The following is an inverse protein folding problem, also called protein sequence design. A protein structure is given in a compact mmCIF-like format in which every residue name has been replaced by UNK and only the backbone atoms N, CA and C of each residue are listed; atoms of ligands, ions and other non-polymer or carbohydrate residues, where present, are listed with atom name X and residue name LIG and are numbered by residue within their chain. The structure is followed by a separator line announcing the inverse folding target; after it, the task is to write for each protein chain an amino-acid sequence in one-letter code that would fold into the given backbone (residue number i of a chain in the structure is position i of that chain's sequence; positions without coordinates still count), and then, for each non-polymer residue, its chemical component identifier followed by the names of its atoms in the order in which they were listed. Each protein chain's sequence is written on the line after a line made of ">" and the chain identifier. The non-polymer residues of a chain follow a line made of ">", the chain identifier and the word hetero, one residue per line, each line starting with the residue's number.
data_IF_866032505439
#
_entry.id   IF_866032505439
#
_cell.length_a   1.000
_cell.length_b   1.000
_cell.length_c   1.000
_cell.angle_alpha   90.00
_cell.angle_beta   90.00
_cell.angle_gamma   90.00
#
_symmetry.space_group_name_H-M   'P 1'
#
loop_
_entity.id
_entity.type
_entity.pdbx_description
1 polymer ?
#
# COMPACT_ATOMS: atom_id res chain seq x y z
N UNK A 1 1.10 31.19 -5.82
CA UNK A 1 0.98 30.70 -5.61
C UNK A 1 0.92 30.17 -5.30
N UNK A 2 0.90 29.75 -5.19
CA UNK A 2 0.93 29.14 -4.09
C UNK A 2 0.23 28.00 -3.44
N UNK A 3 -0.64 27.38 -4.66
CA UNK A 3 -1.78 26.60 -4.09
C UNK A 3 -0.97 25.35 -3.86
N UNK A 4 0.81 25.49 -4.19
CA UNK A 4 1.10 24.58 -4.51
C UNK A 4 1.59 23.85 -2.96
N UNK A 5 1.91 24.77 -2.02
CA UNK A 5 2.39 24.30 -1.06
C UNK A 5 0.94 23.55 -0.87
N UNK A 6 0.30 23.39 -1.55
CA UNK A 6 -0.92 22.70 -0.47
C UNK A 6 -0.45 21.47 -0.99
N UNK A 7 0.09 20.72 -1.76
CA UNK A 7 0.44 19.92 -2.02
C UNK A 7 1.47 19.44 -0.64
N UNK A 8 2.50 20.23 -0.89
CA UNK A 8 2.77 19.68 -0.15
C UNK A 8 2.49 19.53 1.41
N UNK A 9 1.35 19.98 2.21
CA UNK A 9 1.12 19.94 3.14
C UNK A 9 0.20 17.97 3.11
N UNK A 10 -0.22 17.26 2.32
CA UNK A 10 -0.60 16.36 2.25
C UNK A 10 0.30 15.26 2.64
N UNK A 11 1.54 15.34 2.54
CA UNK A 11 2.18 14.32 3.37
C UNK A 11 2.20 13.07 2.37
N UNK A 12 1.83 13.36 1.00
CA UNK A 12 1.82 11.74 0.02
C UNK A 12 2.53 12.37 -0.62
N UNK A 13 3.81 11.00 -0.49
CA UNK A 13 4.76 10.87 -1.46
C UNK A 13 4.31 10.09 -2.92
N UNK A 14 4.86 10.59 -3.99
CA UNK A 14 5.11 9.73 -5.17
C UNK A 14 4.73 8.32 -5.07
N UNK A 15 5.71 7.73 -3.94
CA UNK A 15 6.31 6.48 -3.63
C UNK A 15 4.82 5.73 -2.95
N UNK A 16 4.93 6.58 -1.65
CA UNK A 16 3.65 6.00 -1.40
C UNK A 16 2.13 5.96 -1.62
N UNK A 17 1.96 7.02 -2.88
CA UNK A 17 0.61 6.64 -3.57
C UNK A 17 0.84 5.95 -4.38
N UNK A 18 2.03 5.80 -5.33
CA UNK A 18 1.75 4.53 -5.88
C UNK A 18 1.76 3.02 -5.14
N UNK A 19 2.18 2.81 -3.74
CA UNK A 19 1.75 1.87 -3.27
C UNK A 19 0.44 1.77 -2.64
N UNK A 20 0.19 2.65 -2.18
CA UNK A 20 -1.18 2.59 -2.07
C UNK A 20 -2.03 2.18 -2.81
N UNK A 21 -2.07 3.03 -4.12
CA UNK A 21 -2.90 2.11 -5.21
C UNK A 21 -2.90 0.87 -5.54
N UNK A 22 -1.56 0.50 -5.49
CA UNK A 22 -1.12 -0.86 -5.85
C UNK A 22 -1.98 -1.99 -4.81
N UNK A 23 -1.83 -1.15 -3.93
CA UNK A 23 -2.20 -2.27 -2.89
C UNK A 23 -3.79 -2.30 -3.16
N UNK A 24 -4.45 -1.51 -2.84
CA UNK A 24 -5.83 -1.34 -3.38
C UNK A 24 -6.16 -1.94 -3.79
N UNK A 25 -5.70 -1.81 -4.82
CA UNK A 25 -6.08 -2.90 -6.60
C UNK A 25 -5.77 -4.21 -6.07
N UNK A 26 -5.01 -4.81 -5.68
CA UNK A 26 -4.57 -6.00 -5.06
C UNK A 26 -5.58 -6.53 -4.04
N UNK A 27 -5.80 -5.66 -3.40
CA UNK A 27 -7.14 -6.07 -2.31
C UNK A 27 -8.51 -6.37 -3.26
N UNK A 28 -8.73 -5.01 -4.21
CA UNK A 28 -10.28 -5.13 -4.54
C UNK A 28 -10.07 -6.57 -5.47
N UNK A 29 -9.25 -6.72 -6.04
CA UNK A 29 -8.87 -7.92 -7.55
C UNK A 29 -8.86 -9.37 -6.68
N UNK A 30 -8.23 -9.50 -5.05
CA UNK A 30 -8.75 -10.50 -4.45
C UNK A 30 -9.93 -10.61 -3.53
N UNK A 31 -11.25 -9.71 -3.85
CA UNK A 31 -12.24 -9.80 -3.18
C UNK A 31 -12.26 -9.03 -1.49
N UNK A 32 -11.42 -8.45 -1.17
CA UNK A 32 -11.01 -8.23 0.17
C UNK A 32 -11.80 -6.74 0.88
N UNK A 33 -12.20 -6.80 1.89
CA UNK A 33 -12.72 -5.47 2.18
C UNK A 33 -11.04 -5.02 3.28
N UNK A 34 -11.07 -3.75 3.50
CA UNK A 34 -9.66 -3.06 4.45
C UNK A 34 -10.21 -3.85 5.69
N UNK A 35 -11.06 -4.32 6.19
CA UNK A 35 -10.86 -4.71 7.43
C UNK A 35 -10.65 -6.44 7.28
N UNK A 36 -10.89 -7.34 6.34
CA UNK A 36 -10.15 -8.65 6.03
C UNK A 36 -8.97 -8.32 5.74
N UNK A 37 -8.46 -7.51 4.76
CA UNK A 37 -6.99 -7.31 4.72
C UNK A 37 -6.57 -6.87 5.69
N UNK A 38 -6.77 -6.19 7.04
CA UNK A 38 -6.05 -5.72 8.49
C UNK A 38 -6.17 -7.30 8.71
N UNK A 39 -6.95 -8.04 8.77
CA UNK A 39 -6.99 -8.73 9.87
C UNK A 39 -7.17 -8.84 11.17
N UNK A 40 -6.46 -9.55 11.36
CA UNK A 40 -6.47 -9.57 13.36
C UNK A 40 -5.23 -8.61 13.63
N UNK A 41 -4.46 -7.96 12.87
CA UNK A 41 -3.19 -7.77 12.81
C UNK A 41 -3.40 -6.19 13.11
N UNK A 42 -3.85 -5.85 12.35
CA UNK A 42 -3.73 -4.02 11.59
C UNK A 42 -5.47 -3.97 11.79
N UNK A 43 -5.83 -2.25 11.73
CA UNK A 43 -6.98 -1.89 11.80
C UNK A 43 -7.29 -1.11 10.50
N UNK A 44 -8.40 -1.36 10.06
CA UNK A 44 -9.02 -1.18 8.44
C UNK A 44 -8.51 0.22 8.47
N UNK A 45 -8.42 1.07 9.57
CA UNK A 45 -8.41 2.74 9.12
C UNK A 45 -6.19 2.45 9.04
N UNK A 46 -5.93 1.43 9.38
CA UNK A 46 -4.21 1.50 8.80
C UNK A 46 -3.75 1.45 7.69
N UNK A 47 -5.23 0.37 7.33
CA UNK A 47 -4.77 -0.04 5.70
C UNK A 47 -5.34 0.85 5.16
N UNK A 48 -6.56 1.89 5.10
CA UNK A 48 -7.13 2.59 4.50
C UNK A 48 -6.20 3.81 4.37
N UNK A 49 -4.88 4.32 5.27
CA UNK A 49 -4.09 5.39 5.39
C UNK A 49 -2.87 4.67 4.18
N UNK A 50 -2.94 3.41 4.34
CA UNK A 50 -1.60 3.21 3.52
C UNK A 50 -2.25 3.35 2.04
N UNK A 51 -3.36 2.82 1.78
CA UNK A 51 -3.72 2.96 0.61
C UNK A 51 -3.98 4.00 -0.05
N UNK A 52 -4.59 5.14 0.78
CA UNK A 52 -4.35 6.86 0.29
C UNK A 52 -2.97 7.24 0.31
N UNK A 53 -1.59 6.33 0.96
CA UNK A 53 -0.85 7.58 0.76
C UNK A 53 -0.30 7.95 2.01
N UNK A 54 -0.81 8.06 3.01
CA UNK A 54 -0.62 8.66 3.78
C UNK A 54 0.37 8.65 5.13
N UNK A 55 0.14 7.12 5.30
CA UNK A 55 1.49 6.47 6.16
C UNK A 55 2.27 5.03 5.03
N UNK A 56 3.12 5.36 5.44
CA UNK A 56 4.34 4.47 4.78
C UNK A 56 4.42 3.08 5.70
N UNK A 57 3.91 1.70 5.35
CA UNK A 57 4.09 0.66 6.37
C UNK A 57 5.69 -0.07 5.69
N UNK A 58 5.82 -0.63 7.36
CA UNK A 58 7.64 -0.92 7.05
C UNK A 58 7.56 -2.25 6.42
N UNK A 59 9.02 -2.87 6.46
CA UNK A 59 9.10 -3.81 5.47
C UNK A 59 8.41 -4.86 5.92
N UNK A 60 8.12 -5.35 7.14
CA UNK A 60 7.37 -6.11 7.66
C UNK A 60 6.01 -6.04 7.50
N UNK A 61 5.23 -4.71 7.47
CA UNK A 61 4.08 -4.62 7.22
C UNK A 61 3.92 -5.57 5.24
N UNK A 62 4.55 -4.79 4.70
CA UNK A 62 4.34 -4.87 3.37
C UNK A 62 4.80 -6.21 3.28
N UNK A 63 5.21 -7.25 4.10
CA UNK A 63 5.24 -8.55 3.64
C UNK A 63 4.38 -9.32 4.49
N UNK A 64 3.45 -8.99 5.16
CA UNK A 64 2.02 -9.28 5.84
C UNK A 64 1.74 -9.25 4.84
N UNK A 65 1.31 -8.01 4.34
CA UNK A 65 0.25 -7.60 3.57
C UNK A 65 0.67 -8.78 2.80
N UNK A 66 1.23 -8.67 1.91
CA UNK A 66 1.45 -9.35 0.40
C UNK A 66 1.74 -10.55 0.52
N UNK A 67 1.66 -11.31 1.47
CA UNK A 67 1.19 -13.22 2.37
C UNK A 67 -0.17 -13.15 1.86
N UNK A 68 -0.88 -11.97 2.58
CA UNK A 68 -2.82 -12.46 2.51
C UNK A 68 -2.95 -11.75 1.20
N UNK A 69 -2.51 -11.04 0.25
CA UNK A 69 -2.74 -11.19 -0.82
C UNK A 69 -2.39 -12.02 -1.88
N UNK A 70 -1.36 -13.14 -1.49
CA UNK A 70 -0.81 -13.73 -2.55
C UNK A 70 0.25 -13.69 -3.11
N UNK A 71 0.95 -12.47 -3.13
CA UNK A 71 1.53 -11.73 -4.10
C UNK A 71 3.24 -11.57 -3.75
N UNK A 72 4.16 -11.45 -4.38
CA UNK A 72 5.81 -11.03 -3.99
C UNK A 72 5.51 -9.67 -3.02
N UNK A 73 6.43 -9.48 -1.98
CA UNK A 73 6.49 -8.55 -1.24
C UNK A 73 7.15 -7.60 -2.08
N UNK A 74 7.97 -7.88 -3.02
CA UNK A 74 9.05 -6.68 -3.79
C UNK A 74 7.91 -5.97 -4.68
N UNK A 75 6.89 -7.46 -5.14
CA UNK A 75 5.73 -6.72 -6.13
C UNK A 75 5.18 -5.54 -5.62
N UNK A 76 4.80 -5.82 -4.38
CA UNK A 76 3.52 -4.89 -3.80
C UNK A 76 4.41 -3.74 -3.34
N UNK A 77 5.90 -3.92 -3.03
CA UNK A 77 6.05 -2.66 -2.61
C UNK A 77 6.60 -1.89 -3.96
N UNK A 78 7.16 -2.14 -4.72
CA UNK A 78 8.25 -1.68 -5.91
C UNK A 78 7.12 -1.64 -7.07
N UNK A 79 6.25 -2.34 -7.13
CA UNK A 79 5.69 -2.89 -8.75
C UNK A 79 6.79 -3.78 -10.15
N UNK A 80 7.50 -3.76 -9.19
CA UNK A 80 8.31 -5.02 -10.27
C UNK A 80 8.58 -6.19 -9.59
N UNK A 81 7.91 -7.24 -10.44
CA UNK A 81 7.72 -8.30 -9.89
C UNK A 81 9.74 -9.03 -10.00
N UNK A 82 9.59 -9.86 -8.59
CA UNK A 82 11.32 -10.36 -8.82
C UNK A 82 11.64 -11.27 -9.57
N UNK A 83 11.12 -11.73 -10.04
CA UNK A 83 11.43 -13.22 -10.38
C UNK A 83 11.68 -12.49 -12.08
N UNK A 84 11.02 -11.16 -12.28
CA UNK A 84 11.43 -11.17 -13.50
C UNK A 84 12.73 -10.92 -13.95
N UNK A 85 13.20 -10.34 -12.83
CA UNK A 85 14.57 -10.12 -13.50
C UNK A 85 15.27 -11.41 -13.53
N UNK A 86 15.23 -12.59 -13.57
CA UNK A 86 15.94 -13.49 -13.30
C UNK A 86 16.76 -13.82 -14.62
#
# INVERSE_FOLDING_TARGET
>A
MPMRETASRTRTTPEGRRLGERLRQLRVAAGLTQSDLAGDRFSKEYVSQIERGKTRPTSGTIEWLADRLGVDAGFLASGVATDERA
#
